data_IF_060636501853
#
_entry.id   IF_060636501853
#
_cell.length_a   1.000
_cell.length_b   1.000
_cell.length_c   1.000
_cell.angle_alpha   90.00
_cell.angle_beta   90.00
_cell.angle_gamma   90.00
#
_symmetry.space_group_name_H-M   'P 1'
#
loop_
_entity.id
_entity.type
_entity.pdbx_description
1 polymer ?
#
# COMPACT_ATOMS: atom_id res chain seq x y z
N UNK A 1 -7.63 13.26 -3.05
CA UNK A 1 -8.26 12.31 -2.03
C UNK A 1 -7.78 11.91 -1.04
N UNK A 2 -8.32 11.79 0.21
CA UNK A 2 -7.51 11.86 1.21
C UNK A 2 -7.26 10.89 1.78
N UNK A 3 -6.09 10.23 2.12
CA UNK A 3 -5.89 9.04 2.55
C UNK A 3 -6.42 8.61 3.86
N UNK A 4 -6.73 9.26 4.59
CA UNK A 4 -7.53 8.95 5.82
C UNK A 4 -9.14 8.24 5.09
N UNK A 5 -9.57 8.98 4.84
CA UNK A 5 -11.17 8.32 3.42
C UNK A 5 -10.45 6.69 3.21
N UNK A 6 -9.41 7.26 2.56
CA UNK A 6 -9.44 5.57 1.56
C UNK A 6 -9.10 4.81 2.65
N UNK A 7 -8.06 5.00 3.64
CA UNK A 7 -8.31 3.62 4.63
C UNK A 7 -9.22 3.83 5.62
N UNK A 8 -10.44 4.23 5.65
CA UNK A 8 -11.55 3.85 6.25
C UNK A 8 -12.50 3.10 5.61
N UNK A 9 -12.32 3.36 4.36
CA UNK A 9 -13.13 2.79 3.20
C UNK A 9 -12.70 1.17 3.00
N UNK A 10 -11.06 1.25 2.81
CA UNK A 10 -10.33 -0.37 3.10
C UNK A 10 -10.87 -1.19 3.79
N UNK A 11 -10.86 -0.14 5.23
CA UNK A 11 -11.46 -1.30 6.56
C UNK A 11 -12.76 -1.98 6.90
N UNK A 12 -13.47 -0.92 5.98
CA UNK A 12 -15.14 -0.82 6.22
C UNK A 12 -15.42 -1.87 4.77
N UNK A 13 -14.57 -2.00 3.38
CA UNK A 13 -14.94 -3.12 2.52
C UNK A 13 -13.89 -4.38 2.73
N UNK A 14 -13.34 -4.67 3.78
CA UNK A 14 -12.69 -5.85 4.01
C UNK A 14 -12.74 -6.42 5.29
N UNK A 15 -12.81 -8.26 5.62
CA UNK A 15 -13.21 -9.05 6.19
C UNK A 15 -12.51 -8.64 7.42
N UNK A 16 -12.91 -8.62 8.79
CA UNK A 16 -12.46 -8.17 10.14
C UNK A 16 -11.28 -8.39 10.32
N UNK A 17 -10.71 -9.81 10.12
CA UNK A 17 -9.61 -10.40 10.30
C UNK A 17 -8.39 -10.39 8.88
N UNK A 18 -8.62 -9.26 8.22
CA UNK A 18 -7.92 -9.52 7.09
C UNK A 18 -6.64 -8.73 7.68
N UNK A 19 -5.41 -9.23 6.95
CA UNK A 19 -4.09 -9.10 7.48
C UNK A 19 -3.50 -7.71 6.41
N UNK A 20 -2.99 -6.91 7.26
CA UNK A 20 -2.19 -5.57 6.88
C UNK A 20 -1.00 -5.66 6.56
N UNK A 21 -0.46 -5.53 5.68
CA UNK A 21 1.21 -5.26 5.61
C UNK A 21 1.16 -3.68 5.09
N UNK A 22 2.55 -3.10 5.68
CA UNK A 22 2.15 -1.81 5.71
C UNK A 22 3.87 -1.42 5.52
N UNK A 23 3.95 -0.05 4.45
CA UNK A 23 5.26 0.03 3.87
C UNK A 23 5.77 1.14 4.96
N UNK A 24 6.55 1.79 5.21
CA UNK A 24 7.34 2.86 6.12
C UNK A 24 7.20 4.52 5.49
N UNK A 25 6.69 5.10 6.16
CA UNK A 25 6.21 6.64 5.67
C UNK A 25 5.02 7.28 6.23
N UNK A 26 4.44 7.88 5.80
CA UNK A 26 3.22 8.56 6.10
C UNK A 26 2.32 7.93 6.07
N UNK A 27 1.93 6.86 4.90
CA UNK A 27 1.03 5.69 4.99
C UNK A 27 1.09 5.28 5.87
N UNK A 28 2.01 4.52 6.46
CA UNK A 28 2.70 3.82 7.71
C UNK A 28 1.62 4.30 9.20
N UNK A 29 1.68 5.55 9.26
CA UNK A 29 1.00 6.71 10.25
C UNK A 29 -0.48 6.18 10.31
N UNK A 30 -0.72 6.99 8.81
CA UNK A 30 -2.19 6.60 8.81
C UNK A 30 -2.95 5.17 9.14
N UNK A 31 -2.23 4.81 8.42
CA UNK A 31 -2.75 3.10 8.69
C UNK A 31 -2.85 2.63 9.65
N UNK A 32 -1.75 3.56 10.74
CA UNK A 32 -1.95 2.46 12.32
C UNK A 32 -3.16 3.34 12.77
N UNK A 33 -3.08 4.47 12.75
CA UNK A 33 -4.26 5.49 13.11
C UNK A 33 -5.76 5.44 12.99
N UNK A 34 -5.77 5.14 11.32
CA UNK A 34 -7.50 5.12 10.53
C UNK A 34 -7.97 3.59 10.81
N UNK A 35 -7.20 2.61 10.33
CA UNK A 35 -7.18 1.20 10.57
C UNK A 35 -7.82 0.43 11.59
N UNK A 36 -8.74 0.21 11.71
CA UNK A 36 -8.91 -0.54 13.24
C UNK A 36 -8.75 -2.10 13.11
N UNK A 37 -7.89 -2.58 14.19
CA UNK A 37 -7.34 -3.61 14.11
C UNK A 37 -7.93 -4.51 15.46
N UNK A 38 -8.80 -5.34 14.89
CA UNK A 38 -9.66 -6.11 16.06
C UNK A 38 -8.93 -7.53 16.62
N UNK A 39 -8.52 -8.15 15.44
CA UNK A 39 -7.47 -9.24 15.80
C UNK A 39 -6.58 -8.67 16.08
N UNK A 40 -5.03 -9.99 16.99
CA UNK A 40 -4.15 -9.97 16.78
C UNK A 40 -3.44 -10.23 15.76
N UNK A 41 -2.16 -9.93 15.02
CA UNK A 41 -0.96 -10.06 14.24
C UNK A 41 -2.15 -10.25 13.05
N UNK A 42 -2.76 -9.18 12.76
CA UNK A 42 -2.93 -8.59 11.37
C UNK A 42 -2.39 -7.67 11.18
N UNK A 43 -1.67 -6.87 11.76
CA UNK A 43 -0.74 -5.73 11.57
C UNK A 43 0.35 -6.27 11.62
N UNK A 44 1.38 -6.03 10.29
CA UNK A 44 2.63 -6.50 9.85
C UNK A 44 3.49 -5.28 9.12
N UNK A 45 4.08 -4.82 9.80
CA UNK A 45 4.77 -3.70 9.82
C UNK A 45 6.55 -3.58 10.17
N UNK A 46 7.99 -3.09 9.73
CA UNK A 46 9.08 -2.72 10.55
C UNK A 46 8.83 -1.75 10.69
N UNK A 47 8.40 -1.90 12.43
CA UNK A 47 8.08 -0.73 13.33
C UNK A 47 9.52 -0.25 14.09
N UNK A 48 10.37 -1.20 13.89
CA UNK A 48 11.84 -1.29 14.58
C UNK A 48 12.87 -0.36 13.46
N UNK A 49 13.17 -0.96 12.49
CA UNK A 49 13.98 -0.69 12.32
C UNK A 49 13.49 0.47 10.29
N UNK A 50 12.08 0.47 10.31
CA UNK A 50 11.71 1.36 9.80
C UNK A 50 12.05 0.69 8.22
N UNK A 51 12.19 -0.06 7.55
CA UNK A 51 12.54 -0.43 6.70
C UNK A 51 11.48 0.11 5.36
N UNK A 52 12.05 1.01 4.20
CA UNK A 52 11.18 1.16 3.36
C UNK A 52 11.07 -0.21 2.23
N UNK A 53 10.05 -0.17 1.38
CA UNK A 53 9.64 -1.28 0.25
C UNK A 53 9.34 -2.85 1.37
N UNK A 54 8.99 -2.57 2.60
CA UNK A 54 8.91 -3.70 3.16
C UNK A 54 7.28 -4.56 2.85
N UNK A 55 6.49 -3.91 2.14
CA UNK A 55 5.23 -3.72 2.39
C UNK A 55 4.52 -4.91 1.45
N UNK A 56 5.18 -4.94 0.12
CA UNK A 56 4.84 -5.99 -0.78
C UNK A 56 5.51 -7.69 -0.24
N UNK A 57 6.64 -7.71 -0.12
CA UNK A 57 7.39 -9.19 0.27
C UNK A 57 6.52 -9.29 1.34
N UNK A 58 6.35 -8.72 2.13
CA UNK A 58 5.78 -9.30 3.78
C UNK A 58 4.19 -9.52 3.54
N UNK A 59 3.93 -9.01 2.62
CA UNK A 59 2.06 -9.20 2.05
C UNK A 59 2.11 -10.60 1.03
N UNK A 60 2.86 -10.27 0.26
CA UNK A 60 2.57 -12.44 -0.65
C UNK A 60 3.78 -13.19 0.80
N UNK A 61 4.45 -13.13 1.26
CA UNK A 61 4.69 -14.03 2.89
C UNK A 61 3.32 -14.48 4.04
N UNK A 62 2.86 -13.18 4.22
CA UNK A 62 1.32 -13.60 5.10
C UNK A 62 0.50 -13.57 4.14
N UNK A 63 -0.04 -13.50 3.15
CA UNK A 63 -1.11 -14.53 1.73
C UNK A 63 -0.28 -16.23 1.71
N UNK A 64 1.00 -16.31 1.51
CA UNK A 64 1.26 -18.17 1.43
C UNK A 64 1.36 -18.62 2.95
N UNK A 65 1.68 -17.85 3.75
CA UNK A 65 1.26 -18.13 5.58
C UNK A 65 -0.18 -18.76 5.62
N UNK A 66 -0.88 -17.82 5.27
CA UNK A 66 -2.26 -17.68 5.36
C UNK A 66 -3.39 -17.50 4.25
N UNK A 67 -3.13 -18.49 3.31
CA UNK A 67 -3.91 -18.60 2.04
C UNK A 67 -5.38 -18.03 2.27
N UNK A 68 -6.39 -18.37 3.33
CA UNK A 68 -7.58 -18.18 3.84
C UNK A 68 -7.83 -16.88 4.39
N UNK A 69 -6.75 -16.49 4.68
CA UNK A 69 -6.72 -14.75 4.95
C UNK A 69 -6.94 -13.57 3.45
N UNK A 70 -7.84 -12.59 3.72
CA UNK A 70 -7.24 -11.70 2.75
C UNK A 70 -5.90 -11.01 3.37
N UNK A 71 -5.27 -10.27 2.40
CA UNK A 71 -4.00 -9.95 2.44
C UNK A 71 -4.07 -8.39 1.53
N UNK A 72 -3.85 -7.06 2.21
CA UNK A 72 -3.57 -6.17 2.19
C UNK A 72 -2.29 -5.25 2.13
N UNK A 73 -1.43 -5.25 1.09
CA UNK A 73 -0.11 -3.88 1.37
C UNK A 73 -0.66 -2.65 1.38
N UNK A 74 -0.98 -1.77 2.37
CA UNK A 74 -1.01 -0.25 2.06
C UNK A 74 0.35 0.60 2.36
N UNK A 75 1.10 0.70 1.26
CA UNK A 75 2.24 1.34 0.72
C UNK A 75 1.96 3.16 -0.13
N UNK A 76 3.20 3.71 0.28
CA UNK A 76 3.68 5.14 -0.90
C UNK A 76 4.15 4.45 -1.81
N UNK A 77 3.95 5.54 -2.38
CA UNK A 77 4.64 5.95 -4.18
C UNK A 77 6.18 5.26 -3.94
N UNK A 78 6.99 5.88 -3.01
CA UNK A 78 8.27 5.88 -2.90
C UNK A 78 8.86 4.31 -2.36
N UNK A 79 8.00 3.89 -1.00
CA UNK A 79 8.29 2.79 -0.35
C UNK A 79 7.95 1.72 -1.47
N UNK A 80 6.89 2.31 -2.30
CA UNK A 80 6.04 0.71 -3.70
C UNK A 80 7.73 0.58 -4.37
N UNK A 81 8.16 1.71 -5.16
CA UNK A 81 9.08 1.44 -6.15
C UNK A 81 10.55 0.80 -5.41
N UNK A 82 10.56 0.65 -4.37
CA UNK A 82 12.21 -0.21 -3.87
C UNK A 82 11.63 -1.72 -3.88
N UNK A 83 10.61 -2.45 -3.75
CA UNK A 83 10.43 -3.47 -3.98
C UNK A 83 9.24 -4.25 -4.86
N UNK A 84 8.67 -3.20 -6.05
CA UNK A 84 7.81 -3.58 -6.74
C UNK A 84 8.19 -5.24 -7.45
N UNK A 85 8.91 -4.97 -7.90
CA UNK A 85 9.45 -6.21 -8.42
C UNK A 85 9.13 -7.37 -8.18
N UNK A 86 8.85 -7.73 -6.72
CA UNK A 86 8.38 -8.74 -6.26
C UNK A 86 6.60 -9.06 -6.47
N UNK A 87 6.19 -8.34 -7.19
CA UNK A 87 4.87 -8.73 -7.59
C UNK A 87 4.92 -9.50 -9.12
N UNK A 88 5.56 -9.26 -9.50
CA UNK A 88 6.57 -10.60 -10.68
C UNK A 88 5.93 -12.28 -10.31
N UNK A 89 6.40 -12.20 -8.86
CA UNK A 89 6.71 -13.65 -8.43
C UNK A 89 5.83 -13.76 -7.90
N UNK A 90 4.70 -12.49 -7.32
CA UNK A 90 3.34 -13.35 -7.27
C UNK A 90 2.26 -13.63 -7.84
N UNK A 91 2.16 -12.45 -9.25
CA UNK A 91 1.77 -12.84 -10.00
C UNK A 91 2.04 -14.27 -11.12
N UNK A 92 3.14 -14.81 -11.09
CA UNK A 92 3.62 -15.97 -11.76
C UNK A 92 2.91 -17.42 -10.79
N UNK A 93 2.78 -17.47 -9.58
CA UNK A 93 2.51 -18.12 -8.44
C UNK A 93 0.83 -17.91 -7.94
N UNK A 94 0.28 -17.18 -8.85
CA UNK A 94 -0.82 -16.84 -8.27
C UNK A 94 -1.30 -16.43 -7.25
N UNK A 95 -0.30 -15.58 -6.68
CA UNK A 95 -0.56 -15.29 -5.24
C UNK A 95 -1.39 -14.12 -4.95
N UNK A 96 -2.81 -13.75 -4.94
CA UNK A 96 -3.73 -12.73 -5.03
C UNK A 96 -3.59 -11.89 -3.43
N UNK A 97 -2.64 -11.27 -3.27
CA UNK A 97 -2.49 -9.66 -2.51
C UNK A 97 -3.29 -8.55 -3.09
N UNK A 98 -3.61 -8.02 -2.30
CA UNK A 98 -3.71 -6.55 -2.67
C UNK A 98 -3.34 -5.53 -2.47
N UNK A 99 -3.04 -4.40 -3.30
CA UNK A 99 -1.77 -3.22 -3.20
C UNK A 99 -2.37 -2.03 -3.03
N UNK A 100 -2.46 -1.22 -2.28
CA UNK A 100 -3.12 0.01 -1.82
C UNK A 100 -2.09 1.34 -2.36
N UNK A 101 -1.86 1.75 -2.98
CA UNK A 101 -0.63 2.85 -3.24
C UNK A 101 -1.56 4.50 -2.93
N UNK A 102 -0.81 4.57 -1.80
CA UNK A 102 -1.07 6.43 -1.42
C UNK A 102 -0.17 6.94 -2.12
N UNK A 103 -0.37 7.36 -3.31
CA UNK A 103 0.91 8.21 -4.26
C UNK A 103 0.13 9.85 -4.08
N UNK A 104 1.35 10.46 -3.30
CA UNK A 104 1.22 12.13 -3.34
C UNK A 104 2.81 12.33 -3.92
N UNK A 105 3.28 11.78 -4.62
CA UNK A 105 4.15 12.25 -5.47
C UNK A 105 5.48 12.70 -4.57
N UNK A 106 5.83 12.33 -2.80
CA UNK A 106 6.73 12.52 -2.38
C UNK A 106 7.06 11.83 -1.32
N UNK A 107 8.40 11.14 -0.57
CA UNK A 107 9.06 10.94 0.02
C UNK A 107 8.06 11.56 1.83
N UNK A 108 6.68 11.65 1.61
CA UNK A 108 6.22 12.09 2.14
C UNK A 108 6.42 13.12 3.81
N UNK A 109 6.99 11.30 4.75
CA UNK A 109 7.59 11.30 5.94
C UNK A 109 9.08 12.02 6.25
N UNK A 110 9.66 12.20 5.27
CA UNK A 110 10.93 13.08 5.03
C UNK A 110 10.93 14.35 4.63
N UNK A 111 9.72 15.01 4.19
CA UNK A 111 9.56 15.96 3.90
C UNK A 111 8.48 16.96 4.65
N UNK A 112 7.58 16.14 5.29
CA UNK A 112 7.04 16.90 6.50
C UNK A 112 8.03 17.23 7.54
N UNK A 113 9.19 16.23 7.97
CA UNK A 113 10.66 17.01 8.92
C UNK A 113 10.86 17.91 8.39
N UNK A 114 11.13 18.02 7.17
CA UNK A 114 11.75 19.41 6.84
C UNK A 114 10.92 20.44 6.79
N UNK A 115 9.84 20.53 6.79
CA UNK A 115 8.55 21.47 7.38
C UNK A 115 8.69 21.80 8.17
N UNK A 116 8.86 21.30 9.43
CA UNK A 116 8.82 20.94 10.65
C UNK A 116 9.85 21.64 11.40
N UNK A 117 11.02 21.31 11.13
CA UNK A 117 12.35 21.24 11.65
C UNK A 117 13.64 21.95 10.70
N UNK A 118 13.61 22.22 9.84
CA UNK A 118 14.63 22.63 8.65
C UNK A 118 14.22 23.89 7.68
N UNK A 119 13.16 24.87 8.59
CA UNK A 119 12.67 25.85 7.89
C UNK A 119 12.46 25.93 6.21
N UNK A 120 11.42 24.77 5.80
CA UNK A 120 10.58 24.63 4.25
C UNK A 120 11.84 24.10 3.42
N UNK A 121 13.20 23.82 3.87
CA UNK A 121 14.76 23.48 3.14
C UNK A 121 14.40 21.84 2.60
N UNK A 122 13.39 22.09 1.31
CA UNK A 122 13.35 20.80 0.96
C UNK A 122 14.45 20.19 0.24
N UNK A 123 14.82 18.81 0.44
CA UNK A 123 15.75 18.20 -0.55
C UNK A 123 15.74 16.79 -1.04
N UNK A 124 15.76 16.67 -2.42
CA UNK A 124 15.74 15.30 -2.50
C UNK A 124 14.62 14.56 -2.28
N UNK A 125 13.13 15.30 -2.25
CA UNK A 125 11.83 14.52 -1.55
C UNK A 125 11.11 14.42 -2.08
N UNK A 126 10.92 14.89 -3.82
CA UNK A 126 10.24 15.28 -4.76
C UNK A 126 10.24 13.88 -5.45
N UNK A 127 9.82 13.08 -5.50
CA UNK A 127 9.07 12.20 -6.76
C UNK A 127 8.01 12.65 -7.85
N UNK A 128 8.71 11.91 -9.25
CA UNK A 128 7.62 12.62 -9.92
C UNK A 128 6.15 12.52 -9.69
N UNK A 129 5.33 13.17 -10.18
CA UNK A 129 3.50 13.09 -10.05
C UNK A 129 3.32 12.10 -11.16
N UNK A 130 4.10 11.85 -12.56
CA UNK A 130 3.51 11.46 -13.18
C UNK A 130 4.45 10.17 -13.98
N UNK A 131 5.42 9.52 -13.33
CA UNK A 131 6.40 8.74 -13.38
C UNK A 131 6.61 7.88 -12.15
N UNK A 132 6.80 7.03 -12.25
CA UNK A 132 6.13 5.79 -13.02
C UNK A 132 4.53 5.86 -13.15
N UNK A 133 4.07 5.30 -14.51
CA UNK A 133 2.51 5.03 -14.60
C UNK A 133 2.69 3.84 -13.58
N UNK A 134 1.93 4.10 -12.53
CA UNK A 134 2.00 2.68 -11.42
C UNK A 134 0.94 1.30 -12.04
N UNK A 135 0.08 2.02 -12.75
CA UNK A 135 -1.21 0.95 -13.41
C UNK A 135 -0.62 -0.05 -14.24
N UNK A 136 -0.10 1.19 -15.44
CA UNK A 136 0.77 0.37 -16.05
C UNK A 136 2.06 -0.61 -16.12
N UNK A 137 2.70 -0.14 -14.79
CA UNK A 137 3.43 -0.74 -14.06
C UNK A 137 3.21 -2.28 -13.87
N UNK A 138 2.48 -2.32 -12.96
CA UNK A 138 1.33 -3.59 -11.96
C UNK A 138 0.91 -4.39 -13.28
N UNK A 139 0.54 -3.73 -14.39
CA UNK A 139 -0.05 -4.82 -15.57
C UNK A 139 1.52 -5.04 -16.30
N UNK A 140 2.48 -4.83 -16.29
CA UNK A 140 3.22 -5.30 -16.82
C UNK A 140 3.91 -6.32 -16.13
N UNK A 141 3.56 -6.33 -15.15
CA UNK A 141 3.95 -7.94 -13.98
C UNK A 141 3.21 -8.26 -13.75
N UNK A 142 2.28 -8.47 -14.66
CA UNK A 142 1.11 -9.72 -14.89
C UNK A 142 -0.21 -9.28 -13.52
N UNK A 143 -0.18 -7.90 -12.93
CA UNK A 143 -1.14 -7.75 -12.14
C UNK A 143 -2.49 -6.95 -12.46
N UNK A 144 -3.39 -7.00 -12.25
CA UNK A 144 -4.31 -5.89 -11.98
C UNK A 144 -4.59 -4.35 -11.45
N UNK A 145 -4.01 -4.08 -12.59
CA UNK A 145 -3.96 -2.31 -12.15
C UNK A 145 -4.92 -1.23 -12.13
N UNK A 146 -5.22 -0.57 -11.54
CA UNK A 146 -6.69 0.14 -11.54
C UNK A 146 -5.65 1.68 -10.30
N UNK A 147 -6.67 2.80 -11.17
CA UNK A 147 -6.53 4.05 -10.63
C UNK A 147 -7.27 4.69 -10.12
N UNK A 148 -7.94 5.33 -8.97
CA UNK A 148 -8.65 5.94 -8.32
C UNK A 148 -7.97 7.25 -7.99
N UNK A 149 -8.86 8.64 -8.36
CA UNK A 149 -8.79 9.71 -8.51
C UNK A 149 -10.14 10.53 -7.55
N UNK A 150 -11.35 9.73 -7.99
CA UNK A 150 -12.26 10.17 -7.03
C UNK A 150 -12.54 9.76 -5.71
N UNK A 151 -13.31 10.05 -4.99
CA UNK A 151 -13.57 9.74 -3.55
C UNK A 151 -15.17 8.81 -4.42
N UNK A 152 -15.85 9.02 -5.09
CA UNK A 152 -16.78 8.38 -5.28
C UNK A 152 -16.09 6.57 -6.01
N UNK A 153 -15.22 6.49 -6.59
CA UNK A 153 -14.84 5.16 -6.93
C UNK A 153 -14.10 4.49 -6.38
N UNK A 154 -14.03 5.15 -5.22
CA UNK A 154 -13.19 4.32 -4.24
C UNK A 154 -13.60 2.95 -3.96
N UNK A 155 -14.87 2.82 -3.40
CA UNK A 155 -15.40 1.96 -2.87
C UNK A 155 -15.84 0.55 -3.80
N UNK A 156 -15.69 0.95 -5.09
CA UNK A 156 -16.48 0.38 -6.31
C UNK A 156 -14.71 -0.46 -6.81
N UNK A 157 -13.76 0.41 -6.52
CA UNK A 157 -12.77 0.33 -6.85
C UNK A 157 -12.39 -1.01 -5.45
N UNK A 158 -11.99 -0.76 -4.84
CA UNK A 158 -12.02 -1.81 -3.38
C UNK A 158 -12.75 -3.23 -3.31
N UNK A 159 -13.85 -3.00 -3.96
CA UNK A 159 -14.62 -3.93 -4.24
C UNK A 159 -14.31 -5.33 -5.24
N UNK A 160 -14.09 -4.48 -6.34
CA UNK A 160 -13.16 -5.10 -7.26
C UNK A 160 -11.68 -5.95 -6.98
N UNK A 161 -11.28 -5.26 -6.78
CA UNK A 161 -9.74 -5.63 -6.30
C UNK A 161 -10.03 -6.54 -4.89
N UNK A 162 -11.31 -6.75 -4.37
CA UNK A 162 -10.94 -8.21 -3.69
C UNK A 162 -12.20 -9.41 -4.29
N UNK A 163 -12.56 -8.94 -5.23
CA UNK A 163 -13.12 -10.26 -6.64
C UNK A 163 -11.97 -10.89 -7.03
N UNK A 164 -11.07 -9.87 -7.45
CA UNK A 164 -9.64 -10.80 -7.98
C UNK A 164 -9.09 -11.79 -7.17
N UNK A 165 -8.96 -13.44 -6.69
CA UNK A 165 -8.71 -14.01 -6.75
C UNK A 165 -7.37 -15.06 -7.03
N UNK A 166 -7.12 -14.93 -8.24
CA UNK A 166 -6.10 -15.65 -8.91
C UNK A 166 -4.87 -14.59 -9.21
N UNK A 167 -4.78 -13.37 -8.84
CA UNK A 167 -3.70 -12.36 -9.08
C UNK A 167 -3.12 -11.69 -8.40
N UNK A 168 -2.06 -10.52 -8.31
CA UNK A 168 -2.29 -9.43 -7.67
C UNK A 168 -3.10 -8.58 -8.17
#
# INVERSE_FOLDING_TARGET
LKPQFVLERLRDGTPDDTIVASGVGQHQMWTSQYWKFNHPYTWVNSGGLGTMGFSVPAAIGAKVGRPDRMVWAVDGDGCFQMTAQELVTAASERIPVKIAILNNAYLGMVRQWQEMFYDERYSEVYLSPDLPDYKLWAEAMGCVGMRVESPDDVDAAIQKANEIDDRP
#
